data_IF_586592543786
#
_entry.id   IF_586592543786
#
_cell.length_a   1.000
_cell.length_b   1.000
_cell.length_c   1.000
_cell.angle_alpha   90.00
_cell.angle_beta   90.00
_cell.angle_gamma   90.00
#
_symmetry.space_group_name_H-M   'P 1'
#
loop_
_entity.id
_entity.type
_entity.pdbx_description
1 polymer ?
#
# COMPACT_ATOMS: atom_id res chain seq x y z
N UNK A 1 22.38 22.91 -4.90
CA UNK A 1 21.48 22.25 -3.76
C UNK A 1 20.97 20.88 -3.96
N UNK A 2 21.37 19.85 -3.28
CA UNK A 2 20.96 18.38 -3.37
C UNK A 2 19.52 18.19 -3.81
N UNK A 3 18.97 17.46 -4.30
CA UNK A 3 17.48 16.96 -4.27
C UNK A 3 16.64 16.19 -3.37
N UNK A 4 15.52 16.97 -2.35
CA UNK A 4 15.39 15.44 -1.62
C UNK A 4 14.40 14.69 -2.32
N UNK A 5 14.49 12.93 -1.92
CA UNK A 5 13.99 12.51 -2.58
C UNK A 5 13.00 11.12 -1.60
N UNK A 6 12.26 10.95 -2.13
CA UNK A 6 11.51 9.61 -1.46
C UNK A 6 10.94 8.65 -2.15
N UNK A 7 11.35 7.30 -2.59
CA UNK A 7 11.54 6.12 -3.31
C UNK A 7 10.81 5.30 -2.15
N UNK A 8 9.85 4.49 -2.21
CA UNK A 8 9.08 2.99 -2.23
C UNK A 8 9.35 1.98 -3.21
N UNK A 9 10.80 0.88 -3.13
CA UNK A 9 10.60 0.03 -4.00
C UNK A 9 11.08 -1.49 -3.10
N UNK A 10 10.83 -2.34 -4.27
CA UNK A 10 11.05 -3.83 -3.31
C UNK A 10 12.70 -4.12 -3.60
N UNK A 11 12.95 -4.90 -2.76
CA UNK A 11 14.15 -5.17 -2.55
C UNK A 11 14.17 -7.23 -2.23
N UNK A 12 14.99 -7.45 -2.96
CA UNK A 12 15.04 -9.11 -2.41
C UNK A 12 16.32 -9.26 -0.99
N UNK A 13 15.96 -9.66 -0.11
CA UNK A 13 16.47 -10.24 1.08
C UNK A 13 17.68 -11.32 0.74
N UNK A 14 18.65 -10.93 1.51
CA UNK A 14 19.76 -12.45 1.91
C UNK A 14 19.20 -13.84 1.09
N UNK A 15 17.86 -13.83 2.29
CA UNK A 15 17.09 -15.16 2.03
C UNK A 15 16.40 -15.21 1.06
N UNK A 16 16.46 -14.67 0.31
CA UNK A 16 15.43 -14.63 -1.33
C UNK A 16 14.08 -14.32 -0.69
N UNK A 17 13.76 -13.56 0.19
CA UNK A 17 12.23 -12.46 0.53
C UNK A 17 12.45 -11.49 -0.09
N UNK A 18 11.09 -10.71 -0.90
CA UNK A 18 10.95 -9.63 -0.85
C UNK A 18 10.13 -8.95 -0.01
N UNK A 19 11.40 -7.20 0.27
CA UNK A 19 10.44 -6.55 1.53
C UNK A 19 10.00 -4.99 0.49
N UNK A 20 9.45 -4.64 1.18
CA UNK A 20 8.51 -3.07 1.12
C UNK A 20 10.43 -2.03 1.51
N UNK A 21 10.85 -1.32 1.14
CA UNK A 21 12.11 -0.56 1.52
C UNK A 21 11.29 0.94 0.98
N UNK A 22 10.68 1.69 2.22
CA UNK A 22 10.69 3.01 2.76
C UNK A 22 11.71 3.82 2.52
N UNK A 23 12.40 4.74 2.01
CA UNK A 23 13.73 5.48 1.77
C UNK A 23 13.48 6.74 1.67
N UNK A 24 13.98 7.43 2.39
CA UNK A 24 14.05 9.02 2.34
C UNK A 24 15.70 9.31 1.47
N UNK A 25 16.12 10.44 1.09
CA UNK A 25 17.35 10.74 1.15
C UNK A 25 17.86 12.07 0.09
N UNK A 26 19.23 11.96 -0.31
CA UNK A 26 19.40 13.24 -1.48
C UNK A 26 19.90 12.71 -2.82
N UNK A 27 19.29 13.01 -4.11
CA UNK A 27 20.16 12.89 -5.07
C UNK A 27 21.25 14.64 -5.04
N UNK A 28 22.51 13.90 -5.89
CA UNK A 28 23.78 14.42 -5.91
C UNK A 28 23.66 14.04 -7.07
N UNK A 29 24.29 15.39 -7.91
CA UNK A 29 23.88 16.02 -9.42
C UNK A 29 22.92 16.61 -9.88
N UNK A 30 22.70 17.63 -10.44
CA UNK A 30 21.75 18.21 -10.70
C UNK A 30 21.56 17.72 -12.38
N UNK A 31 20.37 18.63 -12.78
CA UNK A 31 20.09 17.85 -14.30
C UNK A 31 20.74 18.45 -15.52
N UNK A 32 21.40 19.45 -15.29
CA UNK A 32 22.74 19.93 -15.77
C UNK A 32 24.15 19.55 -15.70
N UNK A 33 24.75 18.58 -14.76
CA UNK A 33 25.82 18.29 -14.65
C UNK A 33 26.15 17.35 -15.16
N UNK A 34 26.90 17.04 -16.36
CA UNK A 34 27.88 16.03 -17.14
C UNK A 34 28.63 15.24 -16.06
N UNK A 35 28.18 14.27 -15.10
CA UNK A 35 28.76 13.99 -14.13
C UNK A 35 27.94 13.09 -13.34
N UNK A 36 28.87 12.45 -12.22
CA UNK A 36 28.03 11.11 -12.21
C UNK A 36 27.30 11.17 -10.93
N UNK A 37 25.86 10.74 -11.31
CA UNK A 37 24.73 10.85 -10.26
C UNK A 37 24.57 9.63 -9.44
N UNK A 38 24.67 10.27 -8.38
CA UNK A 38 24.39 9.13 -6.79
C UNK A 38 23.41 10.05 -5.91
N UNK A 39 22.86 8.60 -5.77
CA UNK A 39 21.78 8.71 -4.69
C UNK A 39 22.09 8.14 -2.96
N UNK A 40 22.08 9.22 -2.17
CA UNK A 40 22.31 8.82 -0.56
C UNK A 40 21.02 8.34 -0.08
N UNK A 41 20.40 7.30 0.45
CA UNK A 41 18.98 7.12 0.93
C UNK A 41 19.07 6.30 2.26
N UNK A 42 18.50 6.46 2.80
CA UNK A 42 18.35 5.74 4.23
C UNK A 42 17.19 4.80 4.29
N UNK A 43 16.75 3.75 4.40
CA UNK A 43 15.35 2.86 3.94
C UNK A 43 15.41 2.16 5.62
N UNK A 44 13.63 2.16 5.55
CA UNK A 44 13.81 1.10 6.70
C UNK A 44 12.60 -0.04 5.64
N UNK A 45 13.19 -1.60 5.92
CA UNK A 45 12.73 -2.26 5.56
C UNK A 45 11.17 -2.35 6.27
N UNK A 46 10.44 -2.64 5.42
CA UNK A 46 8.84 -2.86 5.70
C UNK A 46 8.20 -4.67 4.93
N UNK A 47 7.50 -4.67 6.35
CA UNK A 47 7.20 -6.23 5.64
C UNK A 47 6.29 -6.46 4.65
N UNK A 48 5.59 -6.70 3.57
CA UNK A 48 5.51 -6.52 3.05
C UNK A 48 4.24 -7.60 2.98
N UNK A 49 3.09 -6.51 3.41
CA UNK A 49 1.63 -7.50 3.79
C UNK A 49 1.03 -8.62 3.04
N UNK A 50 1.40 -9.65 3.15
CA UNK A 50 0.36 -10.65 2.86
C UNK A 50 -0.98 -11.08 3.46
N UNK A 51 -2.00 -9.94 3.32
CA UNK A 51 -3.32 -10.80 3.40
C UNK A 51 -4.25 -11.93 2.80
N UNK A 52 -4.15 -13.13 3.47
CA UNK A 52 -5.20 -14.45 3.38
C UNK A 52 -6.66 -14.24 3.71
N UNK A 53 -7.59 -14.17 2.80
CA UNK A 53 -8.89 -14.51 3.03
C UNK A 53 -8.69 -15.63 4.98
N UNK A 54 -7.93 -16.24 4.81
CA UNK A 54 -7.93 -17.25 5.82
C UNK A 54 -7.43 -16.29 7.38
N UNK A 55 -6.47 -15.87 6.84
CA UNK A 55 -6.01 -14.87 8.18
C UNK A 55 -7.27 -13.47 8.30
N UNK A 56 -7.97 -13.11 7.38
CA UNK A 56 -9.03 -12.09 7.62
C UNK A 56 -10.02 -12.95 8.11
N UNK A 57 -10.53 -14.47 7.74
CA UNK A 57 -11.43 -15.14 8.19
C UNK A 57 -11.45 -15.44 10.21
N UNK A 58 -9.55 -15.48 10.06
CA UNK A 58 -9.16 -16.01 11.60
C UNK A 58 -9.34 -14.75 12.83
N UNK A 59 -9.28 -13.39 11.61
CA UNK A 59 -8.83 -12.18 12.82
C UNK A 59 -10.65 -11.82 13.27
N UNK A 60 -11.58 -12.73 12.92
CA UNK A 60 -13.39 -12.20 12.97
C UNK A 60 -13.23 -11.86 11.93
N UNK A 61 -13.10 -12.60 10.71
CA UNK A 61 -13.73 -12.03 9.14
C UNK A 61 -14.39 -10.48 8.99
N UNK A 62 -15.47 -10.69 7.83
CA UNK A 62 -15.87 -9.92 7.34
C UNK A 62 -16.64 -9.62 8.85
N UNK A 63 -16.94 -9.66 9.83
CA UNK A 63 -17.66 -10.13 11.20
C UNK A 63 -19.52 -9.59 10.71
N UNK A 64 -20.34 -10.84 10.82
CA UNK A 64 -21.46 -10.57 9.96
C UNK A 64 -22.23 -9.81 11.26
N UNK A 65 -21.46 -9.67 11.91
CA UNK A 65 -22.78 -8.60 13.33
C UNK A 65 -21.59 -7.34 13.62
N UNK A 66 -20.35 -7.06 13.08
CA UNK A 66 -19.51 -5.73 12.90
C UNK A 66 -20.14 -4.92 12.15
N UNK A 67 -20.87 -4.32 12.97
CA UNK A 67 -21.16 -3.17 12.58
C UNK A 67 -20.16 -1.88 12.13
N UNK A 68 -19.03 -2.08 12.02
CA UNK A 68 -17.70 -1.38 12.63
C UNK A 68 -16.78 -1.52 11.23
N UNK A 69 -16.81 -1.95 10.11
CA UNK A 69 -16.13 -2.62 9.38
C UNK A 69 -16.66 -2.90 8.28
N UNK A 70 -15.86 -2.51 6.96
CA UNK A 70 -16.39 -3.63 5.77
C UNK A 70 -15.14 -3.49 5.05
N UNK A 71 -15.40 -4.68 3.89
CA UNK A 71 -14.18 -4.87 3.01
C UNK A 71 -14.10 -4.12 1.37
N UNK A 72 -13.75 -3.82 0.89
CA UNK A 72 -13.99 -3.32 -0.65
C UNK A 72 -12.83 -3.75 -1.20
N UNK A 73 -12.81 -3.90 -2.45
CA UNK A 73 -11.86 -3.83 -3.78
C UNK A 73 -11.63 -2.68 -4.34
N UNK A 74 -10.56 -2.14 -4.56
CA UNK A 74 -10.17 -1.27 -5.38
C UNK A 74 -9.39 -1.24 -6.30
N UNK A 75 -9.95 -0.85 -7.67
CA UNK A 75 -9.17 -0.51 -8.93
C UNK A 75 -7.58 0.32 -8.89
N UNK A 76 -7.11 -0.15 -10.04
CA UNK A 76 -5.91 0.66 -10.09
C UNK A 76 -6.04 1.98 -9.80
N UNK A 77 -7.25 2.49 -10.45
CA UNK A 77 -7.67 4.31 -10.35
C UNK A 77 -7.86 4.74 -9.22
N UNK A 78 -8.15 3.93 -7.69
CA UNK A 78 -8.56 4.32 -6.91
C UNK A 78 -10.60 4.72 -6.51
N UNK A 79 -11.02 3.61 -7.13
CA UNK A 79 -11.98 3.81 -7.48
C UNK A 79 -12.56 2.42 -6.61
N UNK A 80 -13.62 2.58 -5.85
CA UNK A 80 -14.07 1.34 -5.17
C UNK A 80 -15.16 0.54 -5.79
N UNK A 81 -15.08 -0.94 -6.34
CA UNK A 81 -15.53 -1.83 -7.45
C UNK A 81 -16.40 -2.53 -6.53
N UNK A 82 -15.95 -3.51 -5.86
CA UNK A 82 -17.10 -4.11 -4.73
C UNK A 82 -16.72 -4.03 -3.46
N UNK A 83 -17.35 -3.93 -2.49
CA UNK A 83 -17.73 -3.47 -1.57
C UNK A 83 -18.76 -4.56 -0.41
N UNK A 84 -18.35 -4.27 0.57
CA UNK A 84 -19.02 -5.42 1.54
C UNK A 84 -20.48 -4.56 2.15
N UNK A 85 -21.27 -5.75 2.66
CA UNK A 85 -22.81 -5.26 3.00
C UNK A 85 -22.89 -4.45 4.40
N UNK A 86 -21.30 -4.74 4.75
CA UNK A 86 -20.91 -3.61 5.89
C UNK A 86 -20.98 -1.98 5.96
N UNK A 87 -21.10 -1.50 4.97
CA UNK A 87 -20.87 -0.34 4.11
C UNK A 87 -22.31 0.44 4.36
N UNK A 88 -23.04 -0.41 4.43
CA UNK A 88 -24.35 0.00 4.79
C UNK A 88 -24.82 0.51 5.85
N UNK A 89 -24.27 -0.09 7.15
CA UNK A 89 -23.78 -0.09 8.84
C UNK A 89 -23.09 1.34 9.07
N UNK A 90 -22.10 1.05 7.85
CA UNK A 90 -21.04 2.12 8.26
C UNK A 90 -21.26 3.99 7.56
N UNK A 91 -21.61 3.73 6.39
CA UNK A 91 -21.58 4.67 5.51
C UNK A 91 -23.41 4.92 5.11
N UNK A 92 -23.75 3.97 5.16
CA UNK A 92 -25.41 4.24 4.35
C UNK A 92 -25.87 3.95 3.15
N UNK A 93 -24.65 3.46 2.17
CA UNK A 93 -24.85 3.25 0.78
C UNK A 93 -24.74 1.54 0.87
N UNK A 94 -25.61 1.56 -0.34
CA UNK A 94 -25.97 -0.34 -0.80
C UNK A 94 -24.84 -0.72 -1.15
N UNK A 95 -24.40 -2.06 -1.62
CA UNK A 95 -22.95 -2.62 -2.04
C UNK A 95 -23.56 -2.38 -3.35
N UNK A 96 -24.62 -2.56 -4.21
CA UNK A 96 -24.87 -2.20 -5.36
C UNK A 96 -24.80 -0.61 -6.16
N UNK A 97 -24.48 0.16 -4.97
CA UNK A 97 -24.11 1.36 -4.77
C UNK A 97 -22.63 1.67 -5.92
N UNK A 98 -21.86 0.62 -5.96
CA UNK A 98 -20.57 0.48 -6.40
C UNK A 98 -20.53 -0.70 -7.27
N UNK A 99 -21.24 -0.86 -7.94
CA UNK A 99 -21.03 -2.12 -9.19
C UNK A 99 -21.14 -1.50 -10.16
N UNK A 100 -19.61 -1.50 -10.52
CA UNK A 100 -19.66 -0.79 -12.18
C UNK A 100 -18.65 -2.03 -12.62
#
# INVERSE_FOLDING_TARGET
NPHTVELLFRARTKNGVFVWVESRGRLHGGPSTQGRKAISLWGRARDMSHLTWEMVARAGGLAKFARQEFWGMVSRSGVLITVGSGIKDLLGWEPEDFEG
#
